data_IF_886088357045
#
_entry.id   IF_886088357045
#
_cell.length_a   1.000
_cell.length_b   1.000
_cell.length_c   1.000
_cell.angle_alpha   90.00
_cell.angle_beta   90.00
_cell.angle_gamma   90.00
#
_symmetry.space_group_name_H-M   'P 1'
#
loop_
_entity.id
_entity.type
_entity.pdbx_description
1 polymer ?
#
# COMPACT_ATOMS: atom_id res chain seq x y z
N UNK A 1 -14.07 -16.34 13.38
CA UNK A 1 -13.18 -14.82 13.59
C UNK A 1 -13.58 -14.39 12.43
N UNK A 2 -14.73 -13.21 12.21
CA UNK A 2 -14.86 -12.35 10.92
C UNK A 2 -13.94 -11.72 10.19
N UNK A 3 -13.46 -12.62 9.09
CA UNK A 3 -12.79 -12.59 7.93
C UNK A 3 -12.95 -11.34 7.18
N UNK A 4 -13.81 -10.08 7.40
CA UNK A 4 -14.03 -8.86 6.67
C UNK A 4 -12.61 -8.34 6.70
N UNK A 5 -12.03 -7.97 5.52
CA UNK A 5 -11.16 -6.89 4.97
C UNK A 5 -11.47 -5.92 5.96
N UNK A 6 -10.07 -5.02 6.18
CA UNK A 6 -10.36 -3.36 6.51
C UNK A 6 -11.23 -2.72 6.02
N UNK A 7 -12.10 -1.90 6.72
CA UNK A 7 -12.95 -0.40 6.22
C UNK A 7 -11.62 0.36 5.25
N UNK A 8 -11.99 0.92 4.13
CA UNK A 8 -11.43 2.34 3.55
C UNK A 8 -10.42 3.05 4.76
N UNK A 9 -11.07 3.40 5.88
CA UNK A 9 -10.60 4.50 7.30
C UNK A 9 -9.76 3.21 7.70
N UNK A 10 -9.89 2.54 7.81
CA UNK A 10 -9.19 1.48 9.18
C UNK A 10 -7.91 1.29 7.92
N UNK A 11 -7.71 0.71 6.83
CA UNK A 11 -6.89 0.55 6.06
C UNK A 11 -5.83 1.57 5.81
N UNK A 12 -6.87 3.02 5.50
CA UNK A 12 -5.69 4.09 5.64
C UNK A 12 -4.93 4.40 7.04
N UNK A 13 -5.94 4.42 7.74
CA UNK A 13 -5.38 4.58 9.44
C UNK A 13 -4.16 4.12 9.31
N UNK A 14 -3.87 2.48 9.43
CA UNK A 14 -3.02 1.39 9.20
C UNK A 14 -1.58 2.08 8.49
N UNK A 15 -2.16 2.19 7.06
CA UNK A 15 -0.75 2.37 6.28
C UNK A 15 -0.09 3.47 6.88
N UNK A 16 -0.93 4.68 6.76
CA UNK A 16 -0.19 6.08 7.54
C UNK A 16 0.97 5.65 8.48
N UNK A 17 0.06 4.45 9.57
CA UNK A 17 0.89 4.61 10.64
C UNK A 17 2.53 3.54 10.05
N UNK A 18 2.33 2.89 8.94
CA UNK A 18 3.63 2.23 8.12
C UNK A 18 4.06 3.07 7.46
N UNK A 19 3.85 3.84 7.14
CA UNK A 19 4.50 5.12 6.19
C UNK A 19 5.69 6.13 7.41
N UNK A 20 4.33 6.18 8.87
CA UNK A 20 4.97 6.90 9.55
C UNK A 20 6.13 6.44 10.67
N UNK A 21 6.11 4.80 10.35
CA UNK A 21 7.09 4.14 10.77
C UNK A 21 9.03 3.79 9.58
N UNK A 22 8.10 3.91 8.38
CA UNK A 22 9.52 3.17 7.45
C UNK A 22 9.53 4.12 6.50
N UNK A 23 8.62 5.25 6.60
CA UNK A 23 9.45 6.48 5.53
C UNK A 23 8.16 6.63 4.49
N UNK A 24 7.58 7.44 3.74
CA UNK A 24 6.95 7.48 2.71
C UNK A 24 7.42 6.93 1.35
N UNK A 25 8.90 7.32 1.46
CA UNK A 25 9.63 6.99 0.19
C UNK A 25 9.71 5.27 -0.21
N UNK A 26 10.16 4.44 0.93
CA UNK A 26 9.70 3.42 0.90
C UNK A 26 8.70 2.26 0.35
N UNK A 27 7.75 3.05 0.24
CA UNK A 27 6.57 2.12 0.08
C UNK A 27 5.79 3.06 -2.18
N UNK A 28 6.77 3.65 -2.30
CA UNK A 28 7.17 4.47 -3.72
C UNK A 28 7.92 3.93 -4.42
N UNK A 29 7.40 3.93 -6.00
CA UNK A 29 8.95 3.19 -6.94
C UNK A 29 8.88 3.70 -8.00
N UNK A 30 9.67 4.58 -9.16
CA UNK A 30 9.32 4.91 -10.34
C UNK A 30 8.15 3.34 -11.22
N UNK A 31 8.09 4.19 -12.37
CA UNK A 31 6.76 3.19 -12.91
C UNK A 31 8.14 2.28 -13.61
N UNK A 32 7.94 0.22 -13.56
CA UNK A 32 8.06 -0.30 -13.74
C UNK A 32 9.44 -1.14 -12.57
N UNK A 33 9.64 0.01 -11.64
CA UNK A 33 10.15 -0.46 -10.62
C UNK A 33 9.56 -1.29 -9.55
N UNK A 34 10.36 -1.75 -8.11
CA UNK A 34 9.33 -2.24 -6.79
C UNK A 34 10.14 -1.55 -5.99
N UNK A 35 9.19 -0.73 -4.79
CA UNK A 35 9.29 -0.26 -3.63
C UNK A 35 10.42 -1.29 -2.91
N UNK A 36 11.01 -0.60 -1.49
CA UNK A 36 11.35 -1.31 -0.31
C UNK A 36 10.54 -2.11 0.25
N UNK A 37 9.30 -1.87 0.28
CA UNK A 37 7.95 -2.24 0.99
C UNK A 37 6.97 -2.29 0.35
N UNK A 38 5.99 -3.58 0.13
CA UNK A 38 4.82 -3.30 -0.73
C UNK A 38 3.81 -3.78 0.47
N UNK A 39 2.29 -3.41 0.36
CA UNK A 39 1.29 -3.55 1.03
C UNK A 39 0.43 -4.79 0.85
N UNK A 40 0.07 -5.82 1.95
CA UNK A 40 -0.80 -6.80 1.88
C UNK A 40 -1.47 -6.31 2.83
N UNK A 41 -2.53 -7.20 2.90
CA UNK A 41 -3.84 -6.99 4.37
C UNK A 41 -3.66 -8.48 4.11
N UNK A 42 -3.34 -9.31 5.52
CA UNK A 42 -4.11 -10.32 6.67
C UNK A 42 -4.84 -10.07 7.46
N UNK A 43 -5.78 -10.71 7.31
CA UNK A 43 -7.32 -10.57 7.61
C UNK A 43 -7.90 -8.83 7.72
N UNK A 44 -8.17 -8.15 8.98
CA UNK A 44 -7.98 -7.21 9.11
C UNK A 44 -6.72 -5.82 9.30
N UNK A 45 -5.30 -6.64 9.05
CA UNK A 45 -4.29 -5.82 9.44
C UNK A 45 -3.73 -5.94 7.84
N UNK A 46 -3.22 -4.32 7.49
CA UNK A 46 -2.33 -4.19 6.45
C UNK A 46 -0.86 -4.34 7.24
N UNK A 47 -0.11 -5.09 6.24
CA UNK A 47 1.19 -5.24 6.82
C UNK A 47 2.01 -4.65 5.42
N UNK A 48 3.29 -4.52 5.75
CA UNK A 48 4.55 -4.38 4.90
C UNK A 48 5.41 -5.07 4.54
N UNK A 49 5.34 -5.83 3.24
CA UNK A 49 6.63 -7.04 2.86
C UNK A 49 7.59 -6.62 2.56
N UNK A 50 8.59 -6.66 2.91
CA UNK A 50 10.10 -6.21 2.23
C UNK A 50 10.47 -7.23 0.97
N UNK A 51 11.42 -6.30 0.26
CA UNK A 51 12.20 -7.05 -1.08
C UNK A 51 12.49 -8.08 -1.04
N UNK A 52 12.57 -8.58 -0.13
CA UNK A 52 12.77 -10.43 0.30
C UNK A 52 11.91 -11.31 0.42
N UNK A 53 10.75 -10.67 0.70
CA UNK A 53 10.11 -11.71 0.97
C UNK A 53 8.94 -12.25 -0.77
N UNK A 54 8.69 -13.40 -0.72
CA UNK A 54 8.32 -14.09 -1.13
C UNK A 54 7.05 -13.29 -2.27
N UNK A 55 6.04 -12.88 -1.13
CA UNK A 55 4.95 -12.05 -1.96
C UNK A 55 5.10 -10.42 -2.29
N UNK A 56 6.04 -9.78 -2.15
CA UNK A 56 6.64 -8.62 -2.46
C UNK A 56 6.20 -7.90 -4.14
N UNK A 57 6.36 -8.88 -4.73
CA UNK A 57 5.94 -8.07 -6.20
C UNK A 57 4.79 -8.25 -6.22
N UNK A 58 3.65 -8.85 -5.50
CA UNK A 58 2.35 -9.04 -5.92
C UNK A 58 2.10 -8.19 -4.40
N UNK A 59 2.49 -6.97 -4.46
CA UNK A 59 1.95 -6.17 -3.39
C UNK A 59 1.36 -4.31 -3.53
N UNK A 60 0.81 -3.66 -2.80
CA UNK A 60 0.39 -2.59 -3.34
C UNK A 60 1.09 -1.78 -3.24
N UNK A 61 1.44 -1.23 -4.05
CA UNK A 61 2.35 0.60 -3.94
C UNK A 61 2.44 2.10 -4.61
N UNK A 62 2.63 2.42 -3.92
CA UNK A 62 2.31 3.86 -4.76
C UNK A 62 3.49 4.28 -5.95
N UNK A 63 2.82 4.49 -7.11
CA UNK A 63 3.95 4.71 -8.35
C UNK A 63 4.29 5.86 -8.61
N UNK A 64 5.41 6.87 -8.23
CA UNK A 64 5.40 7.99 -8.74
C UNK A 64 6.18 8.06 -9.92
N UNK A 65 6.04 9.47 -10.64
CA UNK A 65 6.44 10.55 -11.86
C UNK A 65 8.10 10.57 -11.43
N UNK A 66 8.72 10.47 -12.14
CA UNK A 66 10.14 10.70 -11.72
C UNK A 66 10.51 12.11 -11.63
N UNK A 67 11.38 12.41 -10.23
CA UNK A 67 11.79 13.66 -10.01
C UNK A 67 11.09 14.81 -8.84
N UNK A 68 10.32 13.51 -8.23
CA UNK A 68 9.48 14.19 -7.27
C UNK A 68 10.23 14.72 -5.50
N UNK A 69 10.24 15.11 -4.90
CA UNK A 69 11.05 15.49 -3.48
C UNK A 69 10.30 14.86 -2.68
N UNK A 70 11.04 14.43 -1.73
CA UNK A 70 10.36 14.07 -0.30
C UNK A 70 9.10 14.22 0.23
N UNK A 71 8.85 16.15 0.04
CA UNK A 71 7.55 16.13 0.83
C UNK A 71 6.55 16.46 0.07
N UNK A 72 6.77 16.65 -1.98
CA UNK A 72 6.02 16.22 -2.84
C UNK A 72 5.81 14.70 -2.88
N UNK A 73 6.74 13.66 -2.47
CA UNK A 73 6.15 12.16 -2.32
C UNK A 73 5.64 11.63 -1.40
N UNK A 74 5.45 12.57 0.00
CA UNK A 74 4.49 12.31 0.86
C UNK A 74 3.29 12.77 0.63
N UNK A 75 3.29 13.76 0.09
CA UNK A 75 1.73 14.17 -0.41
C UNK A 75 0.73 13.71 -1.64
N UNK A 76 1.95 13.00 -2.15
CA UNK A 76 1.18 12.36 -3.14
C UNK A 76 0.94 10.64 -2.84
N UNK A 77 1.65 10.38 -1.99
CA UNK A 77 0.99 9.46 -1.01
C UNK A 77 -0.36 9.46 -0.27
N UNK A 78 -0.34 10.93 0.31
CA UNK A 78 -1.32 10.84 1.27
C UNK A 78 -2.83 11.39 -0.02
N UNK A 79 -2.53 11.54 -1.09
CA UNK A 79 -3.88 11.92 -2.14
C UNK A 79 -4.09 10.70 -2.70
N UNK A 80 -3.16 9.56 -2.67
CA UNK A 80 -3.13 7.95 -3.22
C UNK A 80 -3.72 7.26 -2.17
N UNK A 81 -3.77 7.57 -1.03
CA UNK A 81 -4.65 6.85 -0.21
C UNK A 81 -6.21 7.56 0.55
N UNK A 82 -5.87 9.23 0.17
CA UNK A 82 -7.27 9.57 0.78
C UNK A 82 -8.13 9.55 -0.65
N UNK A 83 -7.82 9.58 -1.98
CA UNK A 83 -8.43 9.19 -3.04
C UNK A 83 -9.21 7.95 -2.93
N UNK A 84 -8.68 6.76 -2.15
CA UNK A 84 -8.91 5.62 -2.23
C UNK A 84 -8.76 4.87 -2.90
N UNK A 85 -7.99 5.37 -3.92
CA UNK A 85 -6.78 4.53 -5.14
C UNK A 85 -6.38 3.05 -4.77
N UNK A 86 -5.49 3.51 -3.41
CA UNK A 86 -4.89 2.36 -2.78
C UNK A 86 -5.58 1.28 -2.04
N UNK A 87 -7.01 2.20 -1.83
CA UNK A 87 -8.03 0.62 -1.38
C UNK A 87 -8.67 -0.01 -2.43
N UNK A 88 -9.04 0.61 -3.77
CA UNK A 88 -9.01 -0.07 -4.52
C UNK A 88 -8.47 -1.00 -5.48
N UNK A 89 -6.78 -0.67 -5.73
CA UNK A 89 -6.16 -1.48 -5.72
C UNK A 89 -5.37 -2.51 -4.74
N UNK A 90 -6.07 -2.86 -3.89
CA UNK A 90 -6.22 -3.49 -2.42
C UNK A 90 -6.79 -4.92 -2.88
N UNK A 91 -8.39 -3.97 -2.78
CA UNK A 91 -9.86 -5.06 -3.30
C UNK A 91 -9.57 -6.09 -4.82
N UNK A 92 -9.18 -4.87 -6.13
CA UNK A 92 -8.72 -6.06 -6.90
C UNK A 92 -7.24 -7.17 -6.88
N UNK A 93 -6.64 -6.66 -5.80
CA UNK A 93 -6.02 -7.62 -5.99
C UNK A 93 -6.29 -8.64 -5.01
N UNK A 94 -7.33 -8.63 -3.84
CA UNK A 94 -7.42 -9.95 -2.90
C UNK A 94 -9.15 -9.92 -3.40
N UNK A 95 -9.69 -9.54 -4.36
CA UNK A 95 -11.11 -9.88 -4.71
C UNK A 95 -11.44 -11.29 -5.04
N UNK A 96 -9.87 -12.18 -6.09
CA UNK A 96 -10.32 -13.50 -6.51
C UNK A 96 -10.01 -14.56 -4.89
N UNK A 97 -9.57 -13.45 -3.99
CA UNK A 97 -10.01 -14.26 -2.67
C UNK A 97 -11.11 -14.42 -1.52
N UNK A 98 -11.55 -13.23 -2.00
CA UNK A 98 -13.04 -13.04 -1.31
C UNK A 98 -14.14 -13.08 -1.63
N UNK A 99 -14.29 -13.50 -2.81
CA UNK A 99 -15.16 -13.81 -3.90
C UNK A 99 -15.53 -15.42 -4.20
N UNK A 100 -15.01 -16.37 -4.00
CA UNK A 100 -14.93 -17.81 -3.98
C UNK A 100 -15.77 -18.66 -3.17
#
# INVERSE_FOLDING_TARGET
MSHSPPTVTEFNGQVTGLIAELGAAAFCASPGGLPQFTLFVDGNRVIAEPRNAPRHPYGVYCTLSEGLTEEQLTEHLHKWLNSGEAYQQFLSMNLCRYNC
#
